data_IF_767698297737
#
_entry.id   IF_767698297737
#
_cell.length_a   1.000
_cell.length_b   1.000
_cell.length_c   1.000
_cell.angle_alpha   90.00
_cell.angle_beta   90.00
_cell.angle_gamma   90.00
#
_symmetry.space_group_name_H-M   'P 1'
#
loop_
_entity.id
_entity.type
_entity.pdbx_description
1 polymer ?
#
# COMPACT_ATOMS: atom_id res chain seq x y z
N UNK A 1 -1.72 5.05 5.21
CA UNK A 1 -2.18 3.81 5.41
C UNK A 1 -2.06 2.68 6.81
N UNK A 2 -2.68 2.40 7.46
CA UNK A 2 -2.54 1.62 8.94
C UNK A 2 -1.16 0.50 8.58
N UNK A 3 -1.37 -0.17 7.67
CA UNK A 3 -0.65 -1.33 7.42
C UNK A 3 0.89 -1.14 7.79
N UNK A 4 1.53 -0.97 8.35
CA UNK A 4 2.69 -0.86 9.19
C UNK A 4 2.94 -2.33 9.93
N UNK A 5 4.82 -2.32 10.08
CA UNK A 5 4.63 -3.92 10.87
C UNK A 5 3.97 -3.81 12.23
N UNK A 6 3.24 -4.78 12.93
CA UNK A 6 2.73 -5.19 14.14
C UNK A 6 4.02 -4.95 14.87
N UNK A 7 3.62 -3.90 15.78
CA UNK A 7 4.69 -3.54 17.32
C UNK A 7 5.31 -2.56 16.86
N UNK A 8 5.40 -2.24 16.12
CA UNK A 8 6.51 -0.89 15.48
C UNK A 8 5.81 0.27 16.00
N UNK A 9 6.52 1.58 16.19
CA UNK A 9 6.18 2.62 16.33
C UNK A 9 5.12 3.03 15.03
N UNK A 10 4.06 3.62 14.95
CA UNK A 10 3.12 4.30 13.86
C UNK A 10 3.83 5.48 13.13
N UNK A 11 3.92 4.96 11.62
CA UNK A 11 4.92 6.36 11.03
C UNK A 11 4.06 7.58 11.04
N UNK A 12 4.77 8.69 11.54
CA UNK A 12 4.28 10.18 11.79
C UNK A 12 3.36 10.31 10.64
N UNK A 13 2.27 11.40 11.19
CA UNK A 13 1.13 11.50 10.16
C UNK A 13 1.24 13.15 9.61
N UNK A 14 0.96 13.48 8.76
CA UNK A 14 1.41 14.75 8.28
C UNK A 14 0.74 16.12 9.51
N UNK A 15 -0.47 15.84 9.95
CA UNK A 15 -1.27 16.72 10.97
C UNK A 15 -0.07 16.91 12.51
N UNK A 16 -0.14 15.49 12.56
CA UNK A 16 1.23 15.13 13.99
C UNK A 16 2.58 16.46 13.69
N UNK A 17 2.99 15.61 12.62
CA UNK A 17 4.50 16.77 12.22
C UNK A 17 3.79 18.43 11.94
N UNK A 18 2.78 18.48 11.78
CA UNK A 18 2.20 20.16 11.79
C UNK A 18 2.24 20.73 13.67
N UNK A 19 1.65 19.73 14.08
CA UNK A 19 1.63 20.30 15.68
C UNK A 19 2.86 19.90 16.69
N UNK A 20 3.94 19.22 15.98
CA UNK A 20 5.12 19.28 16.87
C UNK A 20 6.26 20.49 15.86
N UNK A 21 5.68 20.87 15.00
CA UNK A 21 6.32 22.66 14.37
C UNK A 21 5.41 23.35 15.01
N UNK A 22 4.78 23.46 15.98
CA UNK A 22 3.66 24.53 16.54
C UNK A 22 2.63 25.32 15.25
N UNK A 23 2.51 24.57 14.14
CA UNK A 23 1.42 24.85 12.94
C UNK A 23 0.13 24.35 13.41
N UNK A 24 -0.31 24.86 14.72
CA UNK A 24 -1.77 24.24 14.97
C UNK A 24 -2.72 24.47 13.87
N UNK A 25 -2.95 25.33 13.09
CA UNK A 25 -4.17 25.82 12.27
C UNK A 25 -3.82 24.71 10.40
N UNK A 26 -3.44 23.85 10.95
CA UNK A 26 -2.36 23.26 9.76
C UNK A 26 -2.22 23.82 8.42
N UNK A 27 -1.81 24.78 8.25
CA UNK A 27 -1.68 26.06 7.44
C UNK A 27 -1.00 25.50 6.23
N UNK A 28 -1.96 25.68 4.94
CA UNK A 28 -0.99 24.71 4.05
C UNK A 28 -0.91 23.18 3.87
N UNK A 29 -1.31 22.43 4.80
CA UNK A 29 -1.85 21.03 4.83
C UNK A 29 -2.51 20.59 4.86
N UNK A 30 -2.85 19.57 3.99
CA UNK A 30 -4.33 18.59 3.82
C UNK A 30 -4.07 16.95 4.17
N UNK A 31 -4.52 16.55 4.55
CA UNK A 31 -4.52 14.88 4.69
C UNK A 31 -5.87 14.16 3.80
N UNK A 32 -5.76 13.20 2.67
CA UNK A 32 -6.68 12.39 2.18
C UNK A 32 -6.41 10.89 3.45
N UNK A 33 -7.51 10.33 3.99
CA UNK A 33 -7.31 8.98 4.57
C UNK A 33 -8.67 8.58 3.82
N UNK A 34 -8.28 6.81 4.15
CA UNK A 34 -9.43 6.04 3.56
C UNK A 34 -9.47 4.63 4.39
N UNK A 35 -10.81 4.32 3.96
CA UNK A 35 -11.18 3.00 4.46
C UNK A 35 -10.81 1.71 3.56
N UNK A 36 -9.84 2.20 2.75
CA UNK A 36 -9.69 1.46 1.40
C UNK A 36 -8.30 0.55 1.85
N UNK A 37 -7.47 1.01 2.56
CA UNK A 37 -6.23 0.40 3.22
C UNK A 37 -6.22 0.00 4.87
N UNK A 38 -6.43 1.02 5.69
CA UNK A 38 -6.95 0.92 6.89
C UNK A 38 -7.57 0.02 7.22
N UNK A 39 -8.58 -0.60 6.58
CA UNK A 39 -10.16 -1.03 6.79
C UNK A 39 -10.08 -2.22 5.97
N UNK A 40 -8.73 -2.80 4.98
CA UNK A 40 -8.77 -3.87 3.82
C UNK A 40 -10.71 -3.30 2.86
N UNK A 41 -11.29 -2.28 2.90
CA UNK A 41 -12.55 -1.95 2.23
C UNK A 41 -12.27 -1.22 1.66
N UNK A 42 -11.61 -1.81 -0.04
CA UNK A 42 -11.52 -0.15 -1.09
C UNK A 42 -12.88 -0.38 -1.54
N UNK A 43 -13.93 -1.30 -1.72
CA UNK A 43 -14.67 -1.71 -2.29
C UNK A 43 -16.00 -0.30 -1.68
N UNK A 44 -15.90 0.20 -0.56
CA UNK A 44 -16.63 0.67 -0.09
C UNK A 44 -16.48 2.12 -0.65
N UNK A 45 -15.73 2.73 -1.24
CA UNK A 45 -14.97 4.30 -1.64
C UNK A 45 -15.38 5.10 -0.79
N UNK A 46 -15.01 4.82 0.99
CA UNK A 46 -15.19 6.20 1.44
C UNK A 46 -13.39 6.23 2.22
N UNK A 47 -13.67 7.46 2.57
CA UNK A 47 -12.69 8.24 3.14
C UNK A 47 -13.22 10.01 3.53
N UNK A 48 -12.15 10.14 4.24
CA UNK A 48 -11.93 11.73 4.08
C UNK A 48 -10.92 12.58 3.92
N UNK A 49 -11.19 14.05 4.11
CA UNK A 49 -10.06 14.85 4.34
C UNK A 49 -9.77 15.83 5.09
N UNK A 50 -8.74 16.35 5.58
CA UNK A 50 -8.78 17.10 6.46
C UNK A 50 -7.49 17.98 6.91
N UNK A 51 -7.36 19.14 7.45
CA UNK A 51 -6.11 19.85 7.68
C UNK A 51 -6.57 21.05 7.39
N UNK A 52 -5.71 22.18 7.16
CA UNK A 52 -6.47 23.78 6.47
C UNK A 52 -7.42 24.27 6.08
N UNK A 53 -8.39 24.80 7.10
CA UNK A 53 -9.52 25.02 7.15
C UNK A 53 -10.10 26.34 5.60
N UNK A 54 -8.83 27.12 5.55
CA UNK A 54 -8.72 27.51 4.39
C UNK A 54 -8.68 27.34 2.98
N UNK A 55 -8.24 25.85 3.03
CA UNK A 55 -8.66 24.82 1.88
C UNK A 55 -9.64 24.11 1.66
N UNK A 56 -10.06 23.51 3.06
CA UNK A 56 -11.35 22.70 3.50
C UNK A 56 -12.42 23.17 2.77
N UNK A 57 -13.08 24.72 3.31
CA UNK A 57 -13.38 25.34 2.82
C UNK A 57 -14.17 25.82 1.32
N UNK A 58 -13.34 25.89 0.44
CA UNK A 58 -13.97 25.84 -0.81
C UNK A 58 -13.66 24.48 -1.58
N UNK A 59 -12.75 23.70 -1.19
CA UNK A 59 -12.76 21.98 -1.80
C UNK A 59 -14.24 21.58 -1.47
N UNK A 60 -14.98 21.59 -0.28
CA UNK A 60 -16.31 21.77 0.28
C UNK A 60 -17.16 22.17 -1.06
N UNK A 61 -17.14 23.36 -1.30
CA UNK A 61 -18.01 23.95 -2.04
C UNK A 61 -17.72 23.47 -3.53
N UNK A 62 -17.17 23.51 -3.93
CA UNK A 62 -16.30 22.50 -5.01
C UNK A 62 -17.04 21.21 -5.32
N UNK A 63 -17.05 20.37 -4.03
CA UNK A 63 -17.37 19.29 -4.16
C UNK A 63 -18.82 18.92 -4.50
N UNK A 64 -19.43 20.41 -3.82
CA UNK A 64 -21.06 19.80 -3.98
C UNK A 64 -21.36 19.74 -5.66
N UNK A 65 -20.61 20.61 -6.46
CA UNK A 65 -20.67 20.53 -7.47
C UNK A 65 -20.16 19.25 -8.90
N UNK A 66 -18.97 19.04 -8.00
CA UNK A 66 -18.06 17.67 -8.31
C UNK A 66 -17.96 16.77 -7.72
N UNK A 67 -19.07 15.92 -7.82
CA UNK A 67 -18.82 14.97 -6.74
C UNK A 67 -20.13 14.06 -6.66
N UNK A 68 -20.39 13.24 -6.04
CA UNK A 68 -21.21 12.26 -5.42
C UNK A 68 -20.86 12.04 -4.14
N UNK A 69 -22.19 12.71 -3.41
CA UNK A 69 -22.32 12.31 -1.94
C UNK A 69 -22.24 10.46 -1.47
N UNK A 70 -21.61 10.11 -0.59
CA UNK A 70 -22.16 8.83 -0.80
C UNK A 70 -23.25 8.46 -0.14
N UNK A 71 -23.51 7.20 -0.54
CA UNK A 71 -25.12 6.59 -0.05
C UNK A 71 -25.10 6.41 1.60
N UNK A 72 -26.46 6.65 2.11
CA UNK A 72 -26.89 6.52 3.38
C UNK A 72 -25.96 5.09 3.99
N UNK A 73 -26.67 3.60 2.97
CA UNK A 73 -25.64 2.53 3.56
C UNK A 73 -24.13 2.83 3.79
N UNK A 74 -23.73 3.53 3.20
CA UNK A 74 -21.89 3.48 3.10
C UNK A 74 -21.76 4.16 3.81
N UNK A 75 -22.43 5.30 4.42
CA UNK A 75 -21.98 6.41 5.60
C UNK A 75 -21.88 5.76 6.61
N UNK A 76 -22.98 4.49 6.80
CA UNK A 76 -23.31 3.44 7.81
C UNK A 76 -22.28 2.71 8.14
N UNK A 77 -22.03 2.20 6.92
CA UNK A 77 -20.85 1.14 7.30
C UNK A 77 -19.86 1.80 7.36
N UNK A 78 -19.23 3.31 7.17
CA UNK A 78 -18.19 3.47 7.50
C UNK A 78 -18.03 4.27 8.90
N UNK A 79 -19.19 4.75 9.90
CA UNK A 79 -19.18 4.92 10.62
C UNK A 79 -18.88 3.91 11.78
N UNK A 80 -19.13 2.54 11.26
CA UNK A 80 -18.76 1.45 12.12
C UNK A 80 -17.79 1.31 11.77
N UNK A 81 -16.77 1.27 10.32
CA UNK A 81 -15.81 0.70 10.48
C UNK A 81 -14.81 1.66 11.29
N UNK A 82 -14.73 2.95 11.11
CA UNK A 82 -14.06 3.66 11.67
C UNK A 82 -13.97 3.62 13.24
N UNK A 83 -15.14 3.41 13.96
CA UNK A 83 -14.99 3.34 15.46
C UNK A 83 -14.68 1.66 15.82
N UNK A 84 -14.18 1.05 15.14
CA UNK A 84 -13.60 -0.13 15.27
C UNK A 84 -12.27 -0.54 15.10
N UNK A 85 -11.30 -0.64 15.69
CA UNK A 85 -10.15 -1.08 15.56
C UNK A 85 -9.50 -2.20 15.62
N UNK A 86 -10.24 -3.11 16.21
CA UNK A 86 -10.05 -4.34 16.19
C UNK A 86 -9.58 -5.09 15.08
N UNK A 87 -10.26 -4.36 14.15
CA UNK A 87 -10.40 -5.10 12.80
C UNK A 87 -8.91 -4.73 11.57
N UNK A 88 -9.14 -3.47 11.88
CA UNK A 88 -7.14 -2.98 11.76
C UNK A 88 -6.21 -3.37 12.25
N UNK A 89 -6.22 -4.09 13.63
CA UNK A 89 -4.96 -4.61 14.04
C UNK A 89 -5.00 -6.15 13.83
N UNK A 90 -6.04 -7.08 13.63
CA UNK A 90 -6.12 -7.64 12.78
C UNK A 90 -5.52 -7.75 11.55
N UNK A 91 -6.04 -7.08 10.44
CA UNK A 91 -5.71 -6.70 9.34
C UNK A 91 -3.86 -6.41 9.23
N UNK A 92 -3.27 -5.96 10.20
CA UNK A 92 -2.08 -5.53 10.45
C UNK A 92 -1.08 -7.04 11.08
N UNK A 93 -2.00 -7.39 11.96
CA UNK A 93 -0.92 -8.73 12.15
C UNK A 93 -0.67 -9.79 11.41
N UNK A 94 -1.87 -10.53 10.15
CA UNK A 94 -2.08 -10.74 9.57
C UNK A 94 -0.95 -10.66 8.16
N UNK A 95 -0.96 -9.09 7.86
CA UNK A 95 0.09 -8.54 7.31
C UNK A 95 1.49 -8.76 7.84
N UNK A 96 1.58 -8.58 8.69
CA UNK A 96 3.04 -8.97 9.36
C UNK A 96 3.71 -10.50 9.29
N UNK A 97 2.55 -10.88 9.23
CA UNK A 97 2.83 -12.55 9.13
C UNK A 97 2.92 -12.78 7.28
N UNK A 98 2.14 -12.91 6.34
CA UNK A 98 2.34 -12.79 5.07
C UNK A 98 4.02 -12.23 4.91
N UNK A 99 4.20 -11.04 5.17
CA UNK A 99 5.83 -10.70 5.42
C UNK A 99 6.94 -11.17 6.25
N UNK A 100 6.77 -11.94 7.04
CA UNK A 100 7.63 -13.11 7.69
C UNK A 100 8.25 -14.05 6.65
N UNK A 101 6.83 -14.74 6.28
CA UNK A 101 6.85 -15.79 5.91
C UNK A 101 7.32 -16.15 4.18
N UNK A 102 6.77 -14.76 3.56
CA UNK A 102 7.69 -14.69 2.06
C UNK A 102 9.33 -14.03 2.42
N UNK A 103 9.38 -13.19 3.28
CA UNK A 103 10.82 -12.75 3.32
C UNK A 103 11.83 -13.73 3.57
N UNK A 104 11.20 -14.99 4.64
CA UNK A 104 12.23 -16.02 4.96
C UNK A 104 12.69 -17.00 3.98
N UNK A 105 11.66 -17.05 2.51
CA UNK A 105 10.99 -17.44 1.23
C UNK A 105 12.34 -16.89 0.48
N UNK A 106 12.61 -15.56 0.06
CA UNK A 106 12.80 -14.95 -0.98
C UNK A 106 13.75 -14.47 -0.59
N UNK A 107 14.42 -13.78 0.70
CA UNK A 107 15.75 -12.86 0.44
C UNK A 107 17.05 -14.08 0.35
N UNK A 108 17.09 -15.47 0.08
CA UNK A 108 18.47 -16.09 -0.05
C UNK A 108 18.30 -15.86 -1.45
N UNK A 109 17.44 -15.64 -2.29
CA UNK A 109 17.66 -15.43 -3.88
C UNK A 109 17.44 -14.05 -4.24
N UNK A 110 16.68 -13.57 -3.24
CA UNK A 110 16.68 -12.01 -4.38
C UNK A 110 16.65 -10.82 -2.92
N UNK A 111 17.35 -9.83 -3.83
CA UNK A 111 17.29 -8.38 -2.30
C UNK A 111 15.78 -7.96 -2.46
N UNK A 112 15.54 -8.56 -1.70
CA UNK A 112 14.52 -7.98 -0.83
C UNK A 112 14.74 -7.77 0.61
N UNK A 113 13.60 -6.45 0.83
CA UNK A 113 13.44 -6.44 2.41
C UNK A 113 12.17 -6.07 2.71
N UNK A 114 11.98 -6.13 3.97
CA UNK A 114 10.69 -5.23 4.64
C UNK A 114 10.06 -3.79 4.51
N UNK A 115 9.24 -3.11 4.13
CA UNK A 115 9.24 -1.66 4.43
C UNK A 115 8.68 -1.60 5.14
N UNK A 116 8.34 -0.42 5.90
CA UNK A 116 7.98 -0.09 7.02
C UNK A 116 6.51 0.23 7.37
N UNK A 117 6.13 0.55 6.05
CA UNK A 117 4.64 -0.15 5.79
C UNK A 117 4.45 -0.43 4.62
N UNK A 118 2.89 -0.60 4.42
CA UNK A 118 2.15 -0.97 2.78
C UNK A 118 1.95 -2.86 3.07
N UNK A 119 1.54 -2.91 2.14
CA UNK A 119 1.45 -4.30 1.50
C UNK A 119 2.23 -5.07 0.48
N UNK A 120 3.21 -4.51 -0.51
CA UNK A 120 4.09 -4.42 -1.41
C UNK A 120 5.74 -5.03 -0.98
N UNK A 121 5.71 -5.70 -1.61
CA UNK A 121 7.30 -6.16 -1.65
C UNK A 121 7.88 -4.95 -2.89
N UNK A 122 9.01 -4.52 -2.95
CA UNK A 122 9.31 -3.83 -4.45
C UNK A 122 10.79 -4.22 -4.48
N UNK A 123 11.93 -5.40 -4.48
CA UNK A 123 12.71 -5.91 -5.20
C UNK A 123 13.16 -5.67 -6.43
N UNK A 124 14.34 -5.61 -6.51
CA UNK A 124 15.45 -5.66 -7.83
C UNK A 124 15.05 -6.75 -8.27
N UNK A 125 14.94 -7.13 -9.88
CA UNK A 125 15.14 -8.36 -10.57
C UNK A 125 16.82 -8.28 -10.73
N UNK A 126 17.12 -9.47 -11.33
CA UNK A 126 18.58 -10.26 -11.88
C UNK A 126 18.38 -9.90 -13.46
N UNK A 127 17.27 -9.80 -14.29
CA UNK A 127 17.36 -9.49 -15.38
C UNK A 127 16.04 -8.35 -15.59
N UNK A 128 15.68 -7.95 -17.02
CA UNK A 128 15.02 -6.72 -17.07
C UNK A 128 13.49 -7.51 -16.57
N UNK A 129 12.75 -6.40 -15.95
CA UNK A 129 11.87 -6.52 -14.70
C UNK A 129 10.43 -7.17 -16.23
N UNK A 130 10.31 -6.67 -17.07
CA UNK A 130 8.97 -6.82 -17.95
C UNK A 130 9.24 -8.49 -18.36
N UNK A 131 10.55 -8.54 -18.65
CA UNK A 131 10.99 -10.08 -19.00
C UNK A 131 11.23 -10.80 -18.34
N UNK A 132 11.75 -11.17 -16.89
CA UNK A 132 10.86 -11.59 -15.52
C UNK A 132 9.96 -11.61 -15.20
N UNK A 133 9.06 -10.46 -15.19
CA UNK A 133 7.17 -10.86 -14.92
C UNK A 133 6.49 -11.87 -16.35
N UNK A 134 6.98 -11.16 -17.49
CA UNK A 134 6.76 -12.69 -18.48
C UNK A 134 6.82 -13.59 -18.13
N UNK A 135 8.27 -14.48 -17.77
CA UNK A 135 8.78 -15.43 -17.76
C UNK A 135 8.51 -15.87 -16.63
N UNK A 136 8.21 -15.35 -15.43
CA UNK A 136 7.32 -16.03 -14.29
C UNK A 136 6.24 -16.72 -14.45
N UNK A 137 5.05 -15.40 -15.26
CA UNK A 137 4.00 -15.73 -15.43
C UNK A 137 3.64 -17.33 -16.44
N UNK A 138 4.21 -17.34 -17.53
CA UNK A 138 4.72 -18.49 -18.33
C UNK A 138 5.00 -19.84 -17.76
N UNK A 139 6.12 -19.45 -16.87
CA UNK A 139 6.51 -20.44 -16.30
C UNK A 139 5.76 -21.50 -14.83
N UNK A 140 5.56 -20.41 -13.80
CA UNK A 140 4.71 -20.75 -12.74
C UNK A 140 3.54 -20.24 -12.37
N UNK A 141 3.30 -19.30 -13.05
CA UNK A 141 1.87 -18.41 -13.56
C UNK A 141 1.36 -17.96 -12.10
N UNK A 142 2.58 -16.64 -11.93
CA UNK A 142 2.59 -15.94 -10.75
C UNK A 142 2.62 -14.45 -11.36
N UNK A 143 2.36 -13.72 -11.12
CA UNK A 143 1.60 -12.26 -11.55
C UNK A 143 2.36 -11.44 -10.61
N UNK A 144 3.27 -10.64 -10.99
CA UNK A 144 3.94 -9.23 -10.52
C UNK A 144 3.43 -8.02 -11.55
N UNK A 145 4.11 -6.92 -11.02
CA UNK A 145 4.23 -5.58 -11.78
C UNK A 145 5.11 -5.03 -12.26
N UNK A 146 5.48 -5.50 -13.54
CA UNK A 146 7.29 -4.64 -13.62
C UNK A 146 6.99 -2.79 -13.22
N UNK A 147 7.97 -2.58 -12.57
CA UNK A 147 8.38 -1.58 -11.90
C UNK A 147 7.91 -0.15 -12.76
N UNK A 148 8.73 -0.33 -14.11
CA UNK A 148 8.47 0.59 -15.07
C UNK A 148 7.38 1.38 -15.36
N UNK A 149 6.45 0.29 -15.28
CA UNK A 149 5.15 0.62 -15.73
C UNK A 149 4.48 1.38 -14.36
N UNK A 150 4.71 1.74 -13.44
CA UNK A 150 4.60 2.34 -12.07
C UNK A 150 5.04 3.73 -12.04
N UNK A 151 6.03 3.80 -13.06
CA UNK A 151 6.56 5.29 -12.68
C UNK A 151 7.12 5.65 -14.11
N UNK A 152 7.98 7.10 -13.87
CA UNK A 152 7.86 7.72 -14.91
C UNK A 152 9.53 7.92 -15.21
N UNK A 153 10.01 8.02 -16.36
CA UNK A 153 11.47 8.54 -16.59
C UNK A 153 11.42 10.24 -16.44
N UNK A 154 12.10 10.39 -15.74
CA UNK A 154 12.88 12.12 -15.37
C UNK A 154 13.93 12.06 -15.71
N UNK A 155 14.18 12.62 -16.89
CA UNK A 155 16.13 13.29 -16.55
C UNK A 155 16.85 12.29 -17.20
N UNK A 156 16.07 11.02 -18.30
CA UNK A 156 16.76 10.14 -18.31
C UNK A 156 16.61 8.91 -17.69
N UNK A 157 16.21 9.04 -16.13
CA UNK A 157 15.98 7.91 -15.03
C UNK A 157 15.06 7.12 -15.08
N UNK A 158 14.33 6.08 -15.01
CA UNK A 158 13.21 5.60 -14.56
C UNK A 158 13.16 4.79 -12.93
N UNK A 159 13.13 5.54 -12.00
CA UNK A 159 13.02 4.82 -10.58
C UNK A 159 12.58 3.28 -10.73
N UNK A 160 11.80 2.95 -11.66
CA UNK A 160 10.91 1.97 -11.45
C UNK A 160 11.67 0.48 -12.44
N UNK A 161 12.38 0.92 -13.32
CA UNK A 161 13.61 0.61 -13.83
C UNK A 161 14.45 -0.93 -13.44
N UNK A 162 14.37 -1.87 -13.32
CA UNK A 162 15.09 -3.05 -12.99
C UNK A 162 14.46 -4.04 -11.53
N UNK A 163 13.30 -3.28 -11.68
CA UNK A 163 12.14 -3.77 -10.36
C UNK A 163 11.12 -3.97 -10.47
N UNK A 164 10.47 -4.71 -9.49
CA UNK A 164 9.23 -5.72 -9.35
C UNK A 164 8.52 -5.23 -8.43
N UNK A 165 6.84 -5.10 -8.48
CA UNK A 165 5.61 -4.87 -7.19
C UNK A 165 5.39 -6.32 -7.25
N UNK A 166 5.46 -6.94 -5.66
CA UNK A 166 4.66 -7.95 -5.45
C UNK A 166 4.00 -7.73 -4.17
N UNK A 167 2.54 -7.84 -4.22
CA UNK A 167 1.12 -7.31 -3.42
C UNK A 167 0.67 -8.68 -2.47
N UNK A 168 1.03 -8.62 -1.33
CA UNK A 168 0.58 -9.77 -0.45
C UNK A 168 -0.75 -9.92 -0.03
N UNK A 169 -1.69 -9.33 -1.11
CA UNK A 169 -3.14 -9.47 -0.47
C UNK A 169 -3.91 -10.75 -0.67
N UNK A 170 -3.22 -11.66 -1.03
CA UNK A 170 -3.81 -13.19 -0.99
C UNK A 170 -3.74 -13.55 0.21
N UNK A 171 -4.64 -14.93 0.34
CA UNK A 171 -4.56 -15.96 1.80
C UNK A 171 -2.71 -15.98 2.23
N UNK A 172 -2.46 -16.22 3.47
CA UNK A 172 -1.22 -16.21 3.55
C UNK A 172 -0.61 -17.71 3.38
N UNK A 173 -1.56 -18.56 3.13
CA UNK A 173 -0.90 -19.76 2.11
C UNK A 173 -0.88 -19.77 0.75
N UNK A 174 -1.36 -18.86 -0.12
CA UNK A 174 -1.27 -18.22 -1.14
C UNK A 174 0.46 -17.59 -1.63
N UNK A 175 0.07 -16.64 -0.65
CA UNK A 175 1.37 -15.89 -0.56
C UNK A 175 2.95 -17.09 -0.45
N UNK A 176 2.92 -17.51 0.01
CA UNK A 176 3.73 -18.62 0.79
C UNK A 176 4.26 -19.63 -0.53
N UNK A 177 3.25 -19.74 -0.90
CA UNK A 177 3.19 -20.57 -2.73
C UNK A 177 3.28 -19.77 -3.33
N UNK A 178 3.33 -18.75 -3.74
CA UNK A 178 3.56 -17.75 -4.66
C UNK A 178 5.03 -17.33 -4.23
N UNK A 179 5.79 -17.66 -3.36
CA UNK A 179 7.08 -16.82 -2.99
C UNK A 179 7.93 -18.01 -3.48
N UNK A 180 7.37 -19.27 -3.19
CA UNK A 180 7.90 -20.14 -3.31
C UNK A 180 8.20 -20.82 -4.76
N UNK A 181 7.37 -20.71 -5.44
CA UNK A 181 7.32 -20.48 -7.48
C UNK A 181 8.24 -19.52 -8.05
N UNK A 182 8.51 -18.34 -7.37
CA UNK A 182 8.95 -17.31 -7.51
C UNK A 182 10.51 -17.32 -7.26
N UNK A 183 11.16 -17.82 -5.94
CA UNK A 183 11.81 -19.07 -5.23
C UNK A 183 12.62 -19.99 -6.64
N UNK A 184 11.33 -20.75 -6.85
CA UNK A 184 12.35 -21.85 -8.17
C UNK A 184 12.11 -20.92 -9.87
N UNK A 185 11.48 -20.06 -9.78
CA UNK A 185 11.99 -19.38 -11.21
C UNK A 185 13.14 -18.81 -11.21
N UNK A 186 13.55 -17.77 -9.99
CA UNK A 186 15.12 -17.21 -9.81
C UNK A 186 15.94 -18.20 -9.91
N UNK A 187 15.94 -19.38 -9.08
CA UNK A 187 16.76 -20.44 -8.89
C UNK A 187 16.68 -21.11 -10.52
N UNK A 188 16.34 -21.04 -11.44
CA UNK A 188 16.31 -21.71 -12.72
C UNK A 188 16.30 -20.48 -13.55
N UNK A 189 17.11 -19.09 -13.53
CA UNK A 189 17.84 -17.90 -14.30
C UNK A 189 19.45 -18.40 -14.64
#
# INVERSE_FOLDING_TARGET
>A
SEIFVDGAEPPMGLLEACELLGRKDFKRCVVFHSLSKRSNLPGLRSGFIAGDADLLKPFLLYRTYHGCAMSVHTQLASITAWNDEQHVIDNRTQYTQKFRAVLETLQPVLDVKQTDASFYLWPKTSINEETFAQQLFAQQNVTVLPGSYLSRTVDGINPGAGRIRMALVAETSECIEAAQRIRRFIESL
#
